data_IF_410441494447
#
_entry.id   IF_410441494447
#
_cell.length_a   1.000
_cell.length_b   1.000
_cell.length_c   1.000
_cell.angle_alpha   90.00
_cell.angle_beta   90.00
_cell.angle_gamma   90.00
#
_symmetry.space_group_name_H-M   'P 1'
#
loop_
_entity.id
_entity.type
_entity.pdbx_description
1 polymer ?
#
# COMPACT_ATOMS: atom_id res chain seq x y z
N UNK A 1 -24.88 -15.38 -36.47
CA UNK A 1 -25.68 -13.72 -36.56
C UNK A 1 -24.79 -12.67 -36.30
N UNK A 2 -24.53 -11.65 -37.13
CA UNK A 2 -25.19 -10.54 -37.68
C UNK A 2 -24.40 -9.45 -36.95
N UNK A 3 -23.63 -8.45 -37.53
CA UNK A 3 -23.09 -7.14 -36.96
C UNK A 3 -24.43 -6.13 -37.16
N UNK A 4 -24.65 -4.99 -36.35
CA UNK A 4 -24.76 -3.93 -36.34
C UNK A 4 -24.10 -2.70 -35.16
N UNK A 5 -23.05 -2.20 -35.56
CA UNK A 5 -23.14 -0.82 -35.44
C UNK A 5 -24.74 0.10 -35.36
N UNK A 6 -25.04 1.30 -34.81
CA UNK A 6 -26.10 2.12 -34.71
C UNK A 6 -26.32 3.69 -34.31
N UNK A 7 -25.81 4.26 -34.32
CA UNK A 7 -25.25 5.77 -33.46
C UNK A 7 -26.66 6.12 -33.78
N UNK A 8 -27.40 7.40 -32.95
CA UNK A 8 -28.00 7.93 -33.09
C UNK A 8 -27.95 9.77 -32.60
N UNK A 9 -27.58 10.66 -33.45
CA UNK A 9 -27.35 11.87 -33.73
C UNK A 9 -28.02 12.69 -33.73
N UNK A 10 -29.32 13.54 -33.43
CA UNK A 10 -29.87 14.67 -34.04
C UNK A 10 -29.89 15.52 -33.11
N UNK A 11 -29.50 17.15 -33.92
CA UNK A 11 -29.94 18.05 -33.17
C UNK A 11 -30.53 18.82 -33.64
N UNK A 12 -30.97 20.14 -32.82
CA UNK A 12 -31.16 21.12 -33.38
C UNK A 12 -33.15 21.35 -32.74
N UNK A 13 -32.93 22.38 -31.95
CA UNK A 13 -34.14 23.33 -31.52
C UNK A 13 -33.67 24.58 -30.89
N UNK A 14 -33.30 25.56 -31.25
CA UNK A 14 -33.05 26.74 -30.61
C UNK A 14 -34.83 27.57 -29.84
N UNK A 15 -34.46 27.68 -28.89
CA UNK A 15 -35.30 28.99 -28.29
C UNK A 15 -34.34 29.94 -27.46
N UNK A 16 -34.67 31.46 -27.85
CA UNK A 16 -34.38 32.61 -27.00
C UNK A 16 -34.62 33.04 -25.70
N UNK A 17 -34.15 33.69 -25.02
CA UNK A 17 -34.40 34.33 -23.20
C UNK A 17 -34.42 33.15 -22.93
N UNK A 18 -33.65 33.49 -21.28
CA UNK A 18 -33.92 35.09 -20.58
C UNK A 18 -32.60 35.24 -19.55
N UNK A 19 -31.92 36.39 -19.74
CA UNK A 19 -31.30 36.86 -18.74
C UNK A 19 -32.04 37.39 -17.54
N UNK A 20 -31.01 36.48 -16.31
CA UNK A 20 -31.47 36.37 -15.14
C UNK A 20 -30.25 37.04 -14.51
N UNK A 21 -29.71 38.47 -14.23
CA UNK A 21 -28.99 39.03 -13.54
C UNK A 21 -29.12 38.76 -12.02
N UNK A 22 -28.13 38.12 -11.58
CA UNK A 22 -28.24 38.29 -10.11
C UNK A 22 -27.48 38.69 -9.18
N UNK A 23 -27.68 39.24 -8.53
CA UNK A 23 -26.06 40.37 -7.92
C UNK A 23 -25.18 39.45 -7.62
N UNK A 24 -23.87 39.90 -7.97
CA UNK A 24 -22.81 39.59 -7.60
C UNK A 24 -21.92 40.56 -6.20
N UNK A 25 -23.03 39.67 -4.66
CA UNK A 25 -22.60 40.41 -3.86
C UNK A 25 -22.00 39.73 -3.15
N UNK A 26 -22.39 38.17 -2.53
CA UNK A 26 -21.47 37.39 -2.01
C UNK A 26 -20.23 36.91 -1.91
N UNK A 27 -19.58 36.79 -3.08
CA UNK A 27 -18.33 36.06 -3.11
C UNK A 27 -17.05 37.14 -2.59
N UNK A 28 -17.28 38.29 -2.82
CA UNK A 28 -15.82 38.99 -2.24
C UNK A 28 -16.39 39.01 -0.87
N UNK A 29 -17.19 39.07 0.42
CA UNK A 29 -17.11 38.82 1.76
C UNK A 29 -16.33 37.48 1.84
N UNK A 30 -16.54 36.21 1.41
CA UNK A 30 -15.86 34.78 1.38
C UNK A 30 -14.44 34.91 1.04
N UNK A 31 -14.27 35.61 0.13
CA UNK A 31 -12.61 35.65 0.12
C UNK A 31 -12.12 36.66 0.81
N UNK A 32 -12.61 37.60 1.45
CA UNK A 32 -12.04 38.16 2.77
C UNK A 32 -11.76 37.55 4.16
N UNK A 33 -12.75 36.51 4.23
CA UNK A 33 -12.85 35.89 5.89
C UNK A 33 -11.64 34.43 5.27
N UNK A 34 -11.56 34.47 3.96
CA UNK A 34 -10.11 33.06 3.63
C UNK A 34 -9.35 34.05 3.96
N UNK A 35 -8.76 34.84 3.85
CA UNK A 35 -7.25 35.47 3.55
C UNK A 35 -7.12 36.02 4.98
N UNK A 36 -8.24 36.51 5.90
CA UNK A 36 -8.06 36.69 7.14
C UNK A 36 -7.65 35.58 7.90
N UNK A 37 -8.19 34.65 7.88
CA UNK A 37 -7.88 33.04 8.53
C UNK A 37 -6.39 33.03 8.54
N UNK A 38 -5.97 33.41 9.92
CA UNK A 38 -4.33 32.97 10.22
C UNK A 38 -4.24 31.72 10.58
N UNK A 39 -2.34 31.71 10.05
CA UNK A 39 -1.42 30.47 9.51
C UNK A 39 -2.40 29.39 10.43
N UNK A 40 -2.65 28.34 9.81
CA UNK A 40 -2.90 26.68 10.75
C UNK A 40 -2.04 26.36 10.94
N UNK A 41 -2.12 25.89 12.43
CA UNK A 41 -1.24 25.72 13.12
C UNK A 41 -0.26 24.23 13.09
N UNK A 42 0.81 24.73 12.40
CA UNK A 42 1.75 23.89 12.14
C UNK A 42 2.40 23.23 13.12
N UNK A 43 2.00 21.65 13.46
CA UNK A 43 2.41 21.17 14.71
C UNK A 43 3.87 21.32 14.22
N UNK A 44 5.05 21.80 15.22
CA UNK A 44 6.26 21.93 15.08
C UNK A 44 6.91 20.22 14.76
N UNK A 45 7.36 20.16 13.61
CA UNK A 45 8.14 19.21 12.90
C UNK A 45 8.95 17.88 13.82
N UNK A 46 8.02 16.75 14.15
CA UNK A 46 8.47 15.88 15.12
C UNK A 46 10.20 15.73 14.49
N UNK A 47 11.01 15.87 15.41
CA UNK A 47 12.04 15.59 15.27
C UNK A 47 11.92 14.39 14.50
N UNK A 48 12.63 14.61 12.92
CA UNK A 48 12.08 13.90 11.60
C UNK A 48 13.64 12.66 12.08
N UNK A 49 13.20 11.32 13.01
CA UNK A 49 14.31 10.79 13.08
C UNK A 49 14.94 10.33 11.38
N UNK A 50 16.36 10.61 11.81
CA UNK A 50 17.08 10.66 10.49
C UNK A 50 16.76 9.17 10.13
N UNK A 51 16.96 9.20 9.02
CA UNK A 51 16.15 7.94 7.94
C UNK A 51 17.55 6.71 7.76
N UNK A 52 18.80 7.66 8.41
CA UNK A 52 20.06 6.21 8.22
C UNK A 52 19.93 5.66 9.75
N UNK A 53 19.07 6.44 10.73
CA UNK A 53 19.20 5.81 11.81
C UNK A 53 18.09 4.73 11.99
N UNK A 54 17.21 4.83 11.58
CA UNK A 54 15.69 4.27 11.18
C UNK A 54 16.67 2.75 10.42
N UNK A 55 17.29 2.81 9.58
CA UNK A 55 17.99 1.70 8.49
C UNK A 55 18.77 1.09 9.37
N UNK A 56 19.63 1.65 10.15
CA UNK A 56 20.52 1.16 10.99
C UNK A 56 19.82 -0.30 12.25
N UNK A 57 18.91 0.54 13.02
CA UNK A 57 17.92 0.08 13.71
C UNK A 57 17.38 -1.39 12.88
N UNK A 58 16.78 -1.24 11.57
CA UNK A 58 16.42 -2.38 11.00
C UNK A 58 17.40 -3.31 10.40
N UNK A 59 18.32 -3.16 10.03
CA UNK A 59 19.65 -4.15 10.03
C UNK A 59 19.98 -4.31 11.43
N UNK A 60 20.10 -4.18 12.25
CA UNK A 60 20.31 -4.59 13.68
C UNK A 60 19.54 -5.67 13.98
N UNK A 61 17.83 -5.04 13.79
CA UNK A 61 17.17 -6.45 14.41
C UNK A 61 17.10 -7.58 13.26
N UNK A 62 17.10 -7.04 12.20
CA UNK A 62 17.60 -8.73 11.29
C UNK A 62 18.62 -9.44 11.89
N UNK A 63 19.67 -8.41 11.76
CA UNK A 63 20.78 -9.40 12.26
C UNK A 63 20.87 -10.12 13.78
N UNK A 64 20.05 -10.00 14.73
CA UNK A 64 19.71 -10.32 15.76
C UNK A 64 18.86 -11.07 15.58
N UNK A 65 17.68 -11.15 14.59
CA UNK A 65 16.97 -12.19 14.29
C UNK A 65 17.70 -13.70 13.89
N UNK A 66 18.37 -13.33 12.87
CA UNK A 66 19.37 -14.10 12.24
C UNK A 66 20.44 -14.97 13.14
N UNK A 67 20.84 -14.21 14.12
CA UNK A 67 21.51 -15.00 15.21
C UNK A 67 20.87 -15.33 15.96
N UNK A 68 19.72 -15.94 16.19
CA UNK A 68 18.78 -16.34 17.11
C UNK A 68 18.46 -17.64 15.77
N UNK A 69 18.35 -17.77 14.96
CA UNK A 69 17.75 -18.51 13.97
C UNK A 69 18.92 -19.75 14.19
N UNK A 70 18.60 -21.55 14.06
CA UNK A 70 19.21 -21.80 14.06
C UNK A 70 20.57 -22.54 12.86
N UNK A 71 21.70 -22.61 12.91
CA UNK A 71 21.78 -22.65 11.81
C UNK A 71 22.22 -24.23 11.23
N UNK A 72 21.02 -25.25 12.17
CA UNK A 72 20.86 -26.38 11.59
C UNK A 72 19.95 -26.47 10.93
N UNK A 73 19.60 -27.31 10.09
CA UNK A 73 18.76 -27.84 9.11
C UNK A 73 17.27 -28.31 9.74
N UNK A 74 16.54 -27.40 9.72
CA UNK A 74 15.23 -27.58 10.17
C UNK A 74 14.12 -28.59 8.90
N UNK A 75 13.17 -29.31 9.32
CA UNK A 75 12.45 -29.46 8.13
C UNK A 75 10.86 -29.12 9.58
N UNK A 76 10.22 -28.71 7.91
CA UNK A 76 8.49 -28.40 8.70
C UNK A 76 7.55 -29.21 8.16
N UNK A 77 6.31 -29.75 8.86
CA UNK A 77 5.20 -30.67 7.43
C UNK A 77 3.97 -29.49 7.49
N UNK A 78 4.49 -28.90 6.73
CA UNK A 78 3.47 -28.24 6.06
C UNK A 78 2.55 -28.90 5.29
N UNK A 79 0.70 -29.02 5.90
CA UNK A 79 -0.19 -29.79 4.66
C UNK A 79 -0.87 -31.00 5.04
N UNK A 80 -0.85 -31.67 4.30
CA UNK A 80 -1.78 -33.03 4.69
C UNK A 80 -0.88 -34.21 4.48
N UNK A 81 -0.69 -35.05 5.28
CA UNK A 81 -0.15 -36.20 5.01
C UNK A 81 -0.69 -37.12 3.72
N UNK A 82 0.41 -37.66 3.09
CA UNK A 82 -0.05 -38.61 2.41
C UNK A 82 -0.30 -39.73 2.68
N UNK A 83 -0.85 -40.99 2.39
CA UNK A 83 -1.02 -42.31 2.56
C UNK A 83 -0.36 -42.92 1.87
N UNK A 84 0.19 -44.39 2.87
CA UNK A 84 1.53 -45.36 2.12
C UNK A 84 -0.30 -46.81 1.93
N UNK A 85 0.18 -47.16 1.00
CA UNK A 85 -0.42 -48.73 0.10
C UNK A 85 -0.83 -49.39 1.39
N UNK A 86 0.54 -49.16 2.41
CA UNK A 86 -0.45 -50.25 3.80
C UNK A 86 -1.19 -49.08 4.68
N UNK A 87 -2.00 -48.16 4.67
CA UNK A 87 -2.69 -47.32 5.03
C UNK A 87 -2.01 -46.57 5.80
N UNK A 88 -1.00 -46.49 6.11
CA UNK A 88 0.25 -45.31 6.97
C UNK A 88 -0.05 -43.94 6.61
N UNK A 89 -0.08 -43.11 7.65
CA UNK A 89 0.18 -41.49 6.91
C UNK A 89 1.48 -41.25 6.86
N UNK A 90 2.10 -40.96 5.88
CA UNK A 90 3.84 -40.25 6.08
C UNK A 90 3.40 -38.61 6.05
N UNK A 91 3.86 -37.68 7.00
CA UNK A 91 4.02 -36.25 6.59
C UNK A 91 5.00 -35.71 4.89
N UNK A 92 4.16 -34.78 5.10
CA UNK A 92 4.74 -33.98 3.93
C UNK A 92 6.00 -33.26 4.89
N UNK A 93 7.29 -33.41 4.22
CA UNK A 93 8.76 -32.48 4.80
C UNK A 93 8.85 -32.13 3.97
N UNK A 94 9.01 -30.72 4.45
CA UNK A 94 9.43 -29.70 3.72
C UNK A 94 10.87 -28.51 4.31
N UNK A 95 12.08 -28.26 3.73
CA UNK A 95 12.91 -27.74 4.39
C UNK A 95 12.65 -26.09 5.08
N UNK A 96 12.96 -25.99 6.19
CA UNK A 96 12.63 -24.55 6.79
C UNK A 96 14.02 -23.85 6.02
N UNK A 97 13.10 -22.55 5.28
CA UNK A 97 13.53 -21.71 4.49
C UNK A 97 13.85 -20.26 4.96
N UNK A 98 13.55 -20.27 6.58
CA UNK A 98 12.97 -19.05 7.13
C UNK A 98 14.80 -18.19 6.89
N UNK A 99 15.63 -18.79 8.02
CA UNK A 99 17.24 -18.30 8.19
C UNK A 99 17.46 -17.72 6.47
N UNK A 100 17.04 -18.44 5.52
CA UNK A 100 17.60 -18.22 4.03
C UNK A 100 17.09 -16.52 3.55
N UNK A 101 15.78 -16.72 3.59
CA UNK A 101 14.69 -15.43 3.55
C UNK A 101 15.48 -14.45 4.74
N UNK A 102 15.44 -14.17 5.82
CA UNK A 102 16.55 -13.62 6.53
C UNK A 102 17.86 -12.83 5.90
N UNK A 103 18.49 -14.18 5.86
CA UNK A 103 19.82 -13.75 5.03
C UNK A 103 19.89 -12.55 3.85
N UNK A 104 18.74 -13.31 2.75
CA UNK A 104 18.40 -12.94 1.77
C UNK A 104 18.02 -11.57 1.78
N UNK A 105 16.90 -11.11 2.61
CA UNK A 105 16.44 -9.70 3.58
C UNK A 105 17.48 -8.70 3.60
N UNK A 106 18.61 -9.39 4.78
CA UNK A 106 19.41 -8.90 5.18
C UNK A 106 20.43 -8.04 4.43
N UNK A 107 20.91 -8.88 3.22
CA UNK A 107 22.12 -8.70 2.16
C UNK A 107 21.05 -7.29 1.24
N UNK A 108 19.73 -7.80 0.87
CA UNK A 108 18.94 -6.84 0.24
C UNK A 108 18.89 -5.24 1.15
N UNK A 109 18.45 -5.02 1.96
CA UNK A 109 18.62 -4.23 2.85
C UNK A 109 19.42 -3.45 3.37
N UNK A 110 20.37 -4.54 3.84
CA UNK A 110 22.03 -3.64 5.29
C UNK A 110 23.52 -3.86 4.17
N UNK A 111 23.26 -4.88 2.81
CA UNK A 111 24.64 -4.26 2.12
C UNK A 111 24.75 -3.85 1.56
#
# INVERSE_FOLDING_TARGET
MIVATGALSISLGAMPAQAQQMPSSGAAAISDAVREGGNPYRPPSAASANPADAKRDRCEALLQELNGTSKQRAYTSPGTATQSAQGRSIPKLERDNSRKQLEETYRANCT
#
